data_IF_127036857224
#
_entry.id   IF_127036857224
#
_cell.length_a   1.000
_cell.length_b   1.000
_cell.length_c   1.000
_cell.angle_alpha   90.00
_cell.angle_beta   90.00
_cell.angle_gamma   90.00
#
_symmetry.space_group_name_H-M   'P 1'
#
loop_
_entity.id
_entity.type
_entity.pdbx_description
1 polymer ?
#
# COMPACT_ATOMS: atom_id res chain seq x y z
N UNK A 1 22.74 36.84 -58.92
CA UNK A 1 21.89 37.90 -58.59
C UNK A 1 20.70 37.80 -57.93
N UNK A 2 20.14 38.47 -56.11
CA UNK A 2 19.18 38.46 -55.93
C UNK A 2 18.11 37.32 -55.20
N UNK A 3 17.85 37.36 -54.13
CA UNK A 3 17.66 37.73 -52.93
C UNK A 3 17.18 37.14 -51.88
N UNK A 4 18.15 37.59 -50.72
CA UNK A 4 17.21 36.98 -49.36
C UNK A 4 15.60 38.20 -49.27
N UNK A 5 14.96 37.22 -48.38
CA UNK A 5 14.41 38.55 -47.12
C UNK A 5 14.49 37.40 -46.37
N UNK A 6 15.19 38.77 -45.08
CA UNK A 6 15.20 37.81 -43.56
C UNK A 6 13.84 38.02 -42.78
N UNK A 7 13.70 37.79 -41.90
CA UNK A 7 12.67 38.16 -40.89
C UNK A 7 11.19 37.75 -40.71
N UNK A 8 10.64 36.66 -40.07
CA UNK A 8 9.90 37.29 -38.68
C UNK A 8 9.89 35.64 -38.53
N UNK A 9 9.92 35.54 -37.31
CA UNK A 9 9.62 34.17 -36.20
C UNK A 9 8.17 35.13 -35.23
N UNK A 10 6.95 34.34 -35.44
CA UNK A 10 5.60 35.01 -34.68
C UNK A 10 5.59 33.96 -33.57
N UNK A 11 6.40 33.90 -32.60
CA UNK A 11 5.69 33.13 -31.22
C UNK A 11 4.48 33.72 -31.25
N UNK A 12 3.50 32.41 -31.80
CA UNK A 12 2.07 32.46 -30.77
C UNK A 12 2.01 31.78 -29.69
N UNK A 13 1.72 32.57 -28.74
CA UNK A 13 1.57 32.33 -27.54
C UNK A 13 0.43 31.11 -27.34
N UNK A 14 0.14 30.30 -26.83
CA UNK A 14 -0.64 29.30 -26.37
C UNK A 14 -0.68 29.21 -24.79
N UNK A 15 -1.55 30.33 -24.32
CA UNK A 15 -2.40 29.78 -22.85
C UNK A 15 -2.28 28.60 -22.53
N UNK A 16 -1.90 27.97 -21.49
CA UNK A 16 -2.06 26.89 -20.29
C UNK A 16 -3.08 27.43 -19.90
N UNK A 17 -4.47 26.42 -19.33
CA UNK A 17 -4.61 26.87 -18.14
C UNK A 17 -4.55 25.07 -17.60
N UNK A 18 -3.65 25.77 -16.40
CA UNK A 18 -3.26 24.96 -15.17
C UNK A 18 -4.25 24.86 -13.67
N UNK A 19 -5.10 24.20 -13.58
CA UNK A 19 -5.47 24.42 -12.26
C UNK A 19 -4.79 24.90 -10.92
N UNK A 20 -5.46 25.72 -10.40
CA UNK A 20 -4.77 26.04 -9.17
C UNK A 20 -5.61 25.63 -7.81
N UNK A 21 -5.49 24.28 -7.22
CA UNK A 21 -6.27 24.19 -5.55
C UNK A 21 -4.64 25.36 -4.96
N UNK A 22 -5.60 26.28 -3.92
CA UNK A 22 -5.40 26.76 -2.80
C UNK A 22 -5.57 28.19 -2.48
N UNK A 23 -6.93 28.13 -1.94
CA UNK A 23 -7.00 29.37 -0.67
C UNK A 23 -8.02 28.77 0.71
N UNK A 24 -8.00 28.99 1.43
CA UNK A 24 -9.01 28.99 3.04
C UNK A 24 -8.80 27.46 3.50
N UNK A 25 -7.23 28.15 4.25
CA UNK A 25 -7.31 27.52 5.69
C UNK A 25 -7.08 28.77 5.92
N UNK A 26 -8.22 29.33 6.60
CA UNK A 26 -8.10 29.90 8.45
C UNK A 26 -9.35 29.94 8.83
N UNK A 27 -9.62 29.53 10.14
CA UNK A 27 -10.15 30.21 11.16
C UNK A 27 -11.66 29.05 11.82
N UNK A 28 -11.30 27.65 11.90
CA UNK A 28 -11.83 27.13 13.41
C UNK A 28 -11.83 27.86 14.45
N UNK A 29 -12.32 28.57 14.76
CA UNK A 29 -12.49 28.95 16.40
C UNK A 29 -13.65 29.48 16.80
N UNK A 30 -14.42 28.55 17.59
CA UNK A 30 -15.59 28.80 18.63
C UNK A 30 -16.80 28.62 17.88
N UNK A 31 -17.77 27.72 17.82
CA UNK A 31 -18.80 28.04 18.66
C UNK A 31 -19.03 26.51 18.78
N UNK A 32 -19.90 25.78 20.14
CA UNK A 32 -20.65 24.88 20.62
C UNK A 32 -21.80 25.43 20.53
N UNK A 33 -22.62 24.99 19.55
CA UNK A 33 -24.43 25.17 20.11
C UNK A 33 -25.10 24.49 18.75
N UNK A 34 -24.59 23.72 17.97
CA UNK A 34 -25.50 23.05 16.54
C UNK A 34 -25.90 22.48 16.43
N UNK A 35 -25.78 21.72 17.38
CA UNK A 35 -26.04 19.48 18.11
C UNK A 35 -27.86 19.78 17.52
N UNK A 36 -28.82 20.70 18.00
CA UNK A 36 -30.05 20.52 18.40
C UNK A 36 -30.83 21.15 16.92
N UNK A 37 -30.37 21.69 15.97
CA UNK A 37 -31.02 22.22 14.87
C UNK A 37 -31.22 21.51 13.63
N UNK A 38 -30.21 20.91 13.77
CA UNK A 38 -29.58 19.84 12.81
C UNK A 38 -31.17 18.35 12.68
N UNK A 39 -31.52 18.20 13.21
CA UNK A 39 -31.71 17.02 13.49
C UNK A 39 -33.40 16.93 13.37
N UNK A 40 -33.61 18.57 13.17
CA UNK A 40 -35.42 19.18 13.17
C UNK A 40 -35.49 19.31 11.83
N UNK A 41 -34.83 19.15 11.12
CA UNK A 41 -34.81 19.90 9.33
C UNK A 41 -34.91 18.47 8.62
N UNK A 42 -34.06 17.38 8.82
CA UNK A 42 -33.84 16.33 8.39
C UNK A 42 -34.89 15.33 8.23
N UNK A 43 -35.85 15.49 9.43
CA UNK A 43 -37.10 14.95 9.41
C UNK A 43 -38.01 15.39 8.45
N UNK A 44 -38.20 16.87 8.30
CA UNK A 44 -39.01 17.68 8.10
C UNK A 44 -38.68 17.35 6.01
N UNK A 45 -37.78 16.72 5.51
CA UNK A 45 -37.37 16.61 4.34
C UNK A 45 -37.50 15.96 3.75
N UNK A 46 -37.62 14.64 4.45
CA UNK A 46 -37.80 13.46 4.72
C UNK A 46 -39.38 13.07 4.06
N UNK A 47 -40.30 14.01 4.96
CA UNK A 47 -41.46 13.36 5.02
C UNK A 47 -41.97 14.08 3.65
N UNK A 48 -41.53 15.39 3.03
CA UNK A 48 -42.05 15.73 2.28
C UNK A 48 -41.58 15.23 0.95
N UNK A 49 -40.53 14.00 0.59
CA UNK A 49 -39.86 13.72 -0.46
C UNK A 49 -40.84 12.37 -0.69
N UNK A 50 -41.64 11.89 0.28
CA UNK A 50 -42.06 10.26 0.00
C UNK A 50 -43.80 10.69 -0.21
N UNK A 51 -44.30 11.86 -0.19
CA UNK A 51 -45.87 11.82 -0.70
C UNK A 51 -46.05 12.50 -1.84
N UNK A 52 -44.97 12.57 -2.72
CA UNK A 52 -44.90 13.17 -4.23
C UNK A 52 -45.07 11.60 -5.17
N UNK A 53 -45.16 10.67 -4.86
CA UNK A 53 -44.84 9.68 -6.03
C UNK A 53 -46.25 8.62 -5.88
N UNK A 54 -47.46 9.89 -6.81
CA UNK A 54 -48.11 9.33 -7.27
C UNK A 54 -48.44 7.91 -8.23
N UNK A 55 -48.75 6.75 -8.42
CA UNK A 55 -48.47 5.68 -9.28
C UNK A 55 -48.99 6.43 -10.24
N UNK A 56 -47.62 5.96 -11.59
CA UNK A 56 -48.30 6.26 -13.21
C UNK A 56 -49.07 5.51 -13.55
N UNK A 57 -49.88 5.93 -14.81
CA UNK A 57 -51.14 4.96 -14.73
C UNK A 57 -50.36 4.35 -16.66
N UNK A 58 -50.95 3.06 -16.43
CA UNK A 58 -50.91 2.14 -16.90
C UNK A 58 -50.83 2.56 -18.58
N UNK A 59 -49.41 2.60 -19.12
CA UNK A 59 -49.33 2.56 -20.76
C UNK A 59 -47.73 1.82 -20.85
N UNK A 60 -47.83 0.32 -21.69
CA UNK A 60 -46.72 0.10 -22.61
C UNK A 60 -45.34 0.94 -22.70
N UNK A 61 -44.39 0.49 -22.24
CA UNK A 61 -43.15 0.77 -23.29
C UNK A 61 -42.37 -0.89 -22.53
N UNK A 62 -42.12 -1.39 -23.82
CA UNK A 62 -40.99 -2.84 -23.74
C UNK A 62 -39.83 -2.64 -23.05
N UNK A 63 -39.24 -3.62 -22.13
CA UNK A 63 -38.07 -3.32 -21.92
C UNK A 63 -38.00 -3.92 -20.54
N UNK A 64 -37.73 -5.40 -20.22
CA UNK A 64 -37.98 -6.04 -19.03
C UNK A 64 -36.39 -6.39 -18.12
N UNK A 65 -36.00 -5.35 -17.34
CA UNK A 65 -34.89 -5.76 -16.78
C UNK A 65 -35.35 -6.84 -15.72
N UNK A 66 -35.05 -8.21 -15.53
CA UNK A 66 -35.76 -9.29 -14.88
C UNK A 66 -34.56 -8.86 -13.14
N UNK A 67 -35.61 -8.40 -12.26
CA UNK A 67 -35.35 -8.69 -10.76
C UNK A 67 -35.95 -9.93 -10.43
N UNK A 68 -35.95 -11.12 -10.87
CA UNK A 68 -36.15 -12.08 -10.68
C UNK A 68 -35.15 -12.99 -10.04
N UNK A 69 -34.65 -12.81 -9.24
CA UNK A 69 -34.11 -13.93 -8.16
C UNK A 69 -33.18 -13.06 -6.81
N UNK A 70 -34.02 -12.76 -6.01
CA UNK A 70 -33.58 -12.65 -4.98
C UNK A 70 -34.24 -13.57 -4.29
N UNK A 71 -32.79 -14.01 -2.98
CA UNK A 71 -32.55 -15.00 -2.59
C UNK A 71 -33.86 -14.77 -1.59
N UNK A 72 -34.73 -15.56 -0.69
CA UNK A 72 -35.20 -15.14 0.59
C UNK A 72 -34.55 -15.72 1.63
N UNK A 73 -33.59 -14.31 1.57
CA UNK A 73 -33.51 -14.46 3.16
C UNK A 73 -34.79 -15.02 4.70
N UNK A 74 -34.29 -15.86 4.38
CA UNK A 74 -35.16 -16.30 6.10
C UNK A 74 -34.72 -15.65 7.34
N UNK A 75 -35.20 -14.74 7.91
CA UNK A 75 -35.09 -14.11 9.06
C UNK A 75 -35.64 -15.04 9.85
N UNK A 76 -35.62 -15.65 10.89
CA UNK A 76 -36.06 -16.31 12.00
C UNK A 76 -37.02 -15.05 12.90
N UNK A 77 -38.14 -15.61 13.06
CA UNK A 77 -38.58 -14.42 13.79
C UNK A 77 -38.45 -14.32 15.39
N UNK A 78 -38.33 -15.72 15.91
CA UNK A 78 -37.49 -15.87 16.88
C UNK A 78 -36.22 -15.01 17.22
N UNK A 79 -35.04 -15.33 16.39
CA UNK A 79 -33.63 -14.79 16.60
C UNK A 79 -33.93 -13.56 16.46
N UNK A 80 -35.05 -12.60 16.11
CA UNK A 80 -35.49 -11.20 15.96
C UNK A 80 -36.10 -10.72 17.29
N UNK A 81 -36.88 -11.24 17.83
CA UNK A 81 -36.85 -11.44 18.76
C UNK A 81 -36.74 -11.63 20.43
N UNK A 82 -35.61 -12.28 19.97
CA UNK A 82 -34.61 -12.76 20.83
C UNK A 82 -33.46 -11.52 21.15
N UNK A 83 -33.03 -10.89 20.09
CA UNK A 83 -32.44 -10.14 19.91
C UNK A 83 -32.89 -8.40 20.29
N UNK A 84 -34.00 -8.29 19.90
CA UNK A 84 -35.07 -6.86 19.98
C UNK A 84 -36.01 -6.93 20.99
N UNK A 85 -36.10 -8.57 21.41
CA UNK A 85 -36.77 -7.98 23.02
C UNK A 85 -36.59 -7.39 24.14
N UNK A 86 -37.40 -6.03 24.39
CA UNK A 86 -37.47 -5.05 25.54
C UNK A 86 -37.25 -6.19 26.90
N UNK A 87 -35.91 -6.15 27.54
CA UNK A 87 -35.62 -6.89 28.68
C UNK A 87 -36.72 -5.90 29.13
N UNK A 88 -37.91 -6.75 29.90
CA UNK A 88 -38.99 -6.47 30.71
C UNK A 88 -38.16 -5.83 32.49
N UNK A 89 -38.58 -4.18 32.47
CA UNK A 89 -37.81 -4.14 33.87
C UNK A 89 -38.03 -4.88 34.86
N UNK A 90 -36.93 -5.59 35.39
CA UNK A 90 -36.80 -6.57 35.98
C UNK A 90 -37.54 -5.38 37.66
N UNK A 91 -38.69 -6.08 38.27
CA UNK A 91 -38.96 -4.85 39.23
C UNK A 91 -37.38 -4.95 40.02
N UNK A 92 -37.40 -3.39 40.42
CA UNK A 92 -36.47 -2.72 41.13
C UNK A 92 -36.55 -3.65 42.67
N UNK A 93 -36.37 -4.91 42.54
CA UNK A 93 -35.93 -4.61 43.91
C UNK A 93 -34.49 -4.17 44.38
N UNK A 94 -34.53 -3.48 45.01
CA UNK A 94 -33.17 -2.87 45.67
C UNK A 94 -32.49 -3.38 46.47
N UNK A 95 -31.83 -4.53 45.63
CA UNK A 95 -30.57 -4.77 45.78
C UNK A 95 -29.60 -3.96 45.78
N UNK A 96 -29.31 -3.38 47.22
CA UNK A 96 -28.19 -2.60 47.26
C UNK A 96 -26.86 -3.08 46.46
N UNK A 97 -26.85 -2.63 44.83
CA UNK A 97 -25.46 -3.03 44.39
C UNK A 97 -24.42 -3.06 44.93
N UNK A 98 -23.77 -3.88 45.39
CA UNK A 98 -22.49 -3.56 46.24
C UNK A 98 -21.54 -2.69 45.68
N UNK A 99 -21.54 -1.93 46.54
CA UNK A 99 -20.42 -0.73 46.39
C UNK A 99 -18.77 -1.20 45.81
N UNK A 100 -19.25 -1.09 44.45
CA UNK A 100 -18.04 -1.83 43.73
C UNK A 100 -16.76 -0.66 43.79
N UNK A 101 -15.79 -0.99 44.59
CA UNK A 101 -14.42 -0.53 45.47
C UNK A 101 -13.80 0.15 43.49
N UNK A 102 -13.43 1.48 43.46
CA UNK A 102 -13.02 1.51 42.06
C UNK A 102 -11.12 2.11 42.94
N UNK A 103 -10.38 1.19 42.66
CA UNK A 103 -9.01 1.56 43.02
C UNK A 103 -8.00 1.62 41.88
N UNK A 104 -8.34 1.41 40.59
CA UNK A 104 -7.20 2.03 39.82
C UNK A 104 -7.54 3.53 39.33
N UNK A 105 -5.35 4.12 39.48
CA UNK A 105 -5.71 5.34 39.05
C UNK A 105 -6.94 6.49 38.21
N UNK A 106 -6.67 5.79 37.24
CA UNK A 106 -7.07 6.50 36.07
C UNK A 106 -8.40 5.71 35.61
N UNK A 107 -9.81 6.49 36.38
CA UNK A 107 -10.91 5.93 35.94
C UNK A 107 -11.53 6.12 34.61
N UNK A 108 -11.00 6.90 33.84
CA UNK A 108 -11.19 6.60 31.94
C UNK A 108 -10.46 5.33 31.52
N UNK A 109 -9.05 5.14 32.05
CA UNK A 109 -8.41 3.75 31.55
C UNK A 109 -8.82 2.68 31.85
N UNK A 110 -9.77 2.52 33.39
CA UNK A 110 -10.57 1.60 34.04
C UNK A 110 -11.77 1.39 33.20
N UNK A 111 -12.73 2.30 32.86
CA UNK A 111 -14.06 2.11 32.08
C UNK A 111 -13.45 1.78 30.60
N UNK A 112 -12.06 1.58 30.31
CA UNK A 112 -11.76 1.28 28.74
C UNK A 112 -11.55 -0.13 28.45
N UNK A 113 -10.52 -0.56 30.16
CA UNK A 113 -10.42 -1.91 30.47
C UNK A 113 -11.73 -2.41 30.54
N UNK A 114 -12.64 -1.98 31.26
CA UNK A 114 -14.03 -2.78 31.40
C UNK A 114 -14.57 -3.19 29.90
N UNK A 115 -14.66 -2.64 29.33
CA UNK A 115 -15.74 -2.91 27.84
C UNK A 115 -14.57 -3.42 26.87
N UNK A 116 -13.19 -3.58 27.15
CA UNK A 116 -12.69 -4.11 26.10
C UNK A 116 -12.39 -5.54 26.75
N UNK A 117 -11.93 -5.68 28.24
CA UNK A 117 -12.11 -6.88 28.64
C UNK A 117 -13.67 -8.34 28.96
N UNK A 118 -14.46 -7.46 28.09
CA UNK A 118 -15.85 -8.13 27.80
C UNK A 118 -15.71 -8.66 26.86
N UNK A 119 -14.67 -8.79 26.00
CA UNK A 119 -14.75 -9.57 24.47
C UNK A 119 -13.93 -11.19 25.18
N UNK A 120 -13.15 -11.10 26.27
CA UNK A 120 -12.38 -12.13 27.04
C UNK A 120 -13.35 -12.90 27.78
N UNK A 121 -14.62 -12.20 27.43
CA UNK A 121 -15.67 -12.87 29.05
C UNK A 121 -15.67 -14.29 29.56
N UNK A 122 -15.73 -15.11 28.20
CA UNK A 122 -15.87 -16.49 27.91
C UNK A 122 -14.44 -17.26 28.64
N UNK A 123 -13.52 -16.50 29.28
CA UNK A 123 -12.45 -17.11 29.68
C UNK A 123 -12.49 -16.42 31.18
N UNK A 124 -11.89 -17.22 32.65
CA UNK A 124 -11.49 -16.53 33.50
C UNK A 124 -10.19 -15.63 33.64
N UNK A 125 -9.99 -14.95 34.29
CA UNK A 125 -8.48 -14.39 34.48
C UNK A 125 -7.46 -15.21 35.06
N UNK A 126 -7.31 -16.25 35.08
CA UNK A 126 -6.05 -17.38 35.47
C UNK A 126 -6.15 -17.93 34.12
N UNK A 127 -7.05 -18.13 33.54
CA UNK A 127 -6.77 -18.80 31.94
C UNK A 127 -6.12 -18.18 31.45
N UNK A 128 -6.65 -16.56 31.04
CA UNK A 128 -5.77 -15.09 30.26
C UNK A 128 -4.39 -15.04 30.86
N UNK A 129 -4.01 -15.67 31.87
CA UNK A 129 -2.53 -15.40 32.55
C UNK A 129 -1.92 -16.56 32.25
N UNK A 130 -2.61 -18.16 32.25
CA UNK A 130 -1.82 -19.07 31.29
C UNK A 130 -1.79 -18.76 29.68
N UNK A 131 -2.79 -18.39 29.49
CA UNK A 131 -2.31 -18.18 28.12
C UNK A 131 -1.10 -17.25 27.67
N UNK A 132 -1.22 -15.91 28.64
CA UNK A 132 -0.13 -15.57 28.49
C UNK A 132 1.16 -15.42 28.38
N UNK A 133 1.22 -16.25 29.60
CA UNK A 133 2.63 -17.26 29.94
C UNK A 133 3.11 -18.07 28.84
N UNK A 134 2.11 -18.85 28.58
CA UNK A 134 2.04 -20.22 27.26
C UNK A 134 2.17 -19.71 26.07
N UNK A 135 1.98 -18.49 25.85
CA UNK A 135 1.76 -17.76 24.52
C UNK A 135 0.71 -18.60 23.72
N UNK A 136 -0.50 -18.86 24.52
CA UNK A 136 -1.49 -19.71 23.59
C UNK A 136 -2.09 -19.58 22.56
N UNK A 137 -1.65 -19.97 21.27
CA UNK A 137 -2.44 -19.60 20.14
C UNK A 137 -4.33 -20.31 19.85
N UNK A 138 -5.01 -20.42 21.01
CA UNK A 138 -6.05 -20.60 21.27
C UNK A 138 -6.68 -19.24 21.34
N UNK A 139 -6.35 -18.46 22.26
CA UNK A 139 -6.73 -17.32 23.02
C UNK A 139 -6.24 -16.00 22.37
N UNK A 140 -4.81 -16.08 22.43
CA UNK A 140 -3.65 -14.99 21.49
C UNK A 140 -4.21 -15.02 19.83
N UNK A 141 -4.99 -14.79 19.30
CA UNK A 141 -4.77 -14.28 18.56
C UNK A 141 -4.66 -12.95 18.05
N UNK A 142 -4.29 -12.50 16.92
CA UNK A 142 -3.59 -10.94 16.83
C UNK A 142 -4.39 -9.67 17.65
N UNK A 143 -5.28 -9.95 17.10
CA UNK A 143 -6.68 -8.57 17.61
C UNK A 143 -6.82 -8.69 19.28
N UNK A 144 -6.65 -9.92 20.10
CA UNK A 144 -6.61 -9.86 21.44
C UNK A 144 -4.87 -10.08 21.31
N UNK A 145 -4.53 -10.13 21.83
CA UNK A 145 -2.52 -9.30 21.57
C UNK A 145 -2.57 -7.41 21.65
N UNK A 146 -2.84 -7.52 20.54
CA UNK A 146 -2.92 -5.82 20.87
C UNK A 146 -3.60 -4.93 21.26
N UNK A 147 -5.45 -6.26 21.82
CA UNK A 147 -5.56 -5.30 22.59
C UNK A 147 -5.41 -5.73 24.20
N UNK A 148 -4.70 -6.92 24.66
CA UNK A 148 -4.65 -7.18 25.81
C UNK A 148 -3.08 -6.00 25.84
N UNK A 149 -2.02 -5.96 25.15
CA UNK A 149 -1.29 -5.00 25.46
C UNK A 149 -1.47 -3.12 25.75
N UNK A 150 -2.57 -3.05 25.31
CA UNK A 150 -3.17 -1.42 25.70
C UNK A 150 -3.46 -1.72 27.18
N UNK A 151 -3.72 -3.12 28.04
CA UNK A 151 -4.09 -3.02 29.31
C UNK A 151 -3.22 -3.96 30.07
N UNK A 152 -1.79 -4.05 29.90
CA UNK A 152 -1.17 -4.32 30.56
C UNK A 152 -0.61 -3.26 31.65
N UNK A 153 -0.37 -3.90 33.08
CA UNK A 153 -1.03 -3.20 33.97
C UNK A 153 0.55 -2.34 33.84
N UNK A 154 0.14 -1.08 34.75
CA UNK A 154 1.13 0.06 34.98
C UNK A 154 1.88 -0.26 36.63
N UNK A 155 3.22 0.04 36.96
CA UNK A 155 3.68 0.12 37.98
C UNK A 155 2.44 0.40 38.76
N UNK A 156 2.06 2.07 39.02
CA UNK A 156 1.10 2.39 39.91
C UNK A 156 -0.04 1.55 39.82
N UNK A 157 -0.72 0.78 38.91
CA UNK A 157 -2.02 0.04 39.16
C UNK A 157 -1.39 -1.02 40.16
N UNK A 158 -0.37 -1.81 39.63
CA UNK A 158 0.56 -3.38 40.38
C UNK A 158 0.45 -2.77 41.97
N UNK A 159 1.24 -1.89 42.11
CA UNK A 159 1.52 -1.25 43.62
C UNK A 159 -0.08 -0.94 44.37
N UNK A 160 -0.49 -0.01 43.68
CA UNK A 160 -2.14 -0.46 44.21
C UNK A 160 -2.94 -1.71 44.92
N UNK A 161 -2.92 -2.24 43.57
CA UNK A 161 -3.54 -3.56 43.75
C UNK A 161 -2.92 -4.73 45.18
N UNK A 162 -1.28 -4.46 44.63
CA UNK A 162 -1.00 -5.20 45.56
C UNK A 162 -0.90 -4.81 47.09
N UNK A 163 -1.03 -3.23 47.57
CA UNK A 163 -1.57 -2.98 48.86
C UNK A 163 -2.66 -3.33 49.04
N UNK A 164 -3.60 -3.16 48.27
CA UNK A 164 -5.25 -3.80 48.54
C UNK A 164 -5.38 -5.37 49.18
N UNK A 165 -4.49 -5.82 48.40
CA UNK A 165 -4.91 -7.29 48.44
C UNK A 165 -3.79 -7.88 49.71
N UNK A 166 -2.87 -7.03 50.24
CA UNK A 166 -2.29 -7.49 51.64
C UNK A 166 -2.72 -6.53 52.30
N UNK A 167 -3.54 -5.70 52.58
CA UNK A 167 -4.43 -5.43 53.76
C UNK A 167 -5.52 -6.27 54.15
N UNK A 168 -5.29 -7.48 52.60
CA UNK A 168 -6.87 -8.61 53.00
C UNK A 168 -7.73 -8.27 52.07
N UNK A 169 -8.00 -7.09 51.27
CA UNK A 169 -9.21 -6.53 50.45
C UNK A 169 -9.53 -7.90 49.75
N UNK A 170 -10.85 -7.93 49.30
CA UNK A 170 -11.83 -8.97 48.81
C UNK A 170 -11.98 -8.32 47.55
N UNK A 171 -11.56 -9.10 46.51
CA UNK A 171 -11.59 -9.28 45.11
C UNK A 171 -12.84 -9.28 44.37
N UNK A 172 -13.74 -9.45 45.53
CA UNK A 172 -14.86 -9.72 44.90
C UNK A 172 -15.83 -8.23 45.07
N UNK A 173 -15.02 -7.86 45.40
CA UNK A 173 -15.99 -6.07 45.92
C UNK A 173 -15.45 -5.06 44.86
N UNK A 174 -14.24 -5.38 43.92
CA UNK A 174 -13.70 -4.17 43.05
C UNK A 174 -14.78 -5.40 41.54
N UNK A 175 -14.66 -4.08 40.66
CA UNK A 175 -14.67 -4.46 39.26
C UNK A 175 -13.90 -5.28 38.47
N UNK A 176 -14.39 -5.80 37.16
CA UNK A 176 -13.36 -6.35 36.06
C UNK A 176 -11.70 -5.63 35.85
N UNK A 177 -11.51 -4.44 35.64
CA UNK A 177 -10.48 -3.81 35.39
C UNK A 177 -9.23 -4.26 36.38
N UNK A 178 -9.76 -3.91 38.01
CA UNK A 178 -9.10 -4.47 39.02
C UNK A 178 -8.74 -5.74 39.17
N UNK A 179 -10.13 -6.61 38.59
CA UNK A 179 -9.82 -8.40 39.23
C UNK A 179 -8.51 -9.01 37.75
N UNK A 180 -8.71 -8.55 36.63
CA UNK A 180 -7.86 -8.25 35.89
C UNK A 180 -6.67 -7.91 35.96
N UNK A 181 -6.15 -6.95 36.97
CA UNK A 181 -4.65 -6.27 36.67
C UNK A 181 -4.17 -6.98 38.40
N UNK A 182 -5.03 -7.92 38.98
CA UNK A 182 -5.18 -8.34 40.38
C UNK A 182 -3.94 -9.82 39.73
N UNK A 183 -4.94 -10.50 38.74
CA UNK A 183 -3.84 -11.51 37.95
C UNK A 183 -3.20 -11.50 36.93
N UNK A 184 -2.83 -10.44 36.76
CA UNK A 184 -1.96 -10.61 35.48
C UNK A 184 -0.54 -9.35 36.05
N UNK A 185 -0.64 -9.24 38.15
CA UNK A 185 0.58 -8.72 38.45
C UNK A 185 1.36 -9.99 38.69
N UNK A 186 2.76 -9.59 38.57
CA UNK A 186 3.72 -10.82 38.61
C UNK A 186 3.59 -11.69 37.13
N UNK A 187 3.17 -11.36 36.16
CA UNK A 187 3.80 -12.18 35.07
C UNK A 187 5.24 -11.77 34.39
N UNK A 188 6.14 -12.15 34.46
CA UNK A 188 7.45 -11.51 33.83
C UNK A 188 7.30 -11.49 32.70
N UNK A 189 7.83 -10.50 31.95
CA UNK A 189 8.25 -9.32 30.70
C UNK A 189 6.65 -9.84 29.89
N UNK A 190 5.35 -9.52 30.79
CA UNK A 190 4.46 -9.46 30.01
C UNK A 190 4.32 -8.47 28.45
N UNK A 191 4.76 -7.29 29.00
CA UNK A 191 4.93 -6.49 27.57
C UNK A 191 5.32 -6.69 26.12
N UNK A 192 6.59 -7.37 26.94
CA UNK A 192 7.62 -7.89 26.01
C UNK A 192 6.95 -9.05 25.15
N UNK A 193 6.37 -10.07 26.33
CA UNK A 193 5.94 -11.10 25.43
C UNK A 193 5.37 -11.09 24.44
N UNK A 194 4.24 -10.41 24.67
CA UNK A 194 3.27 -9.91 24.38
C UNK A 194 3.53 -9.35 22.68
N UNK A 195 4.47 -8.50 22.94
CA UNK A 195 4.95 -8.04 21.72
C UNK A 195 5.98 -8.63 20.96
N UNK A 196 6.73 -9.09 21.47
CA UNK A 196 7.00 -10.59 21.25
C UNK A 196 6.10 -11.67 19.70
N UNK A 197 5.21 -11.79 20.73
CA UNK A 197 4.05 -13.01 19.99
C UNK A 197 2.84 -12.10 18.81
N UNK A 198 2.95 -11.01 19.13
CA UNK A 198 2.15 -10.13 18.55
C UNK A 198 3.05 -9.85 17.06
N UNK A 199 4.08 -9.67 17.41
CA UNK A 199 5.20 -9.89 16.23
C UNK A 199 5.56 -11.21 15.63
N UNK A 200 5.76 -12.58 16.15
CA UNK A 200 5.77 -13.49 15.57
C UNK A 200 4.43 -14.12 14.60
N UNK A 201 3.45 -13.61 14.80
CA UNK A 201 1.89 -14.11 14.47
C UNK A 201 1.79 -13.02 13.24
N UNK A 202 2.57 -11.73 12.95
CA UNK A 202 2.13 -10.49 11.91
C UNK A 202 3.45 -11.11 11.01
N UNK A 203 4.59 -11.79 11.67
CA UNK A 203 5.87 -12.32 11.02
C UNK A 203 5.89 -12.58 9.43
N UNK A 204 5.09 -13.46 9.02
CA UNK A 204 4.83 -14.07 7.26
C UNK A 204 4.41 -12.81 6.43
N UNK A 205 3.27 -12.02 7.07
CA UNK A 205 2.76 -11.29 6.04
C UNK A 205 4.01 -9.97 6.19
N UNK A 206 4.50 -9.18 7.33
CA UNK A 206 5.48 -8.32 7.47
C UNK A 206 6.57 -8.91 6.68
N UNK A 207 7.00 -10.09 6.57
CA UNK A 207 8.09 -10.61 5.82
C UNK A 207 8.05 -10.42 4.19
N UNK A 208 6.83 -10.79 3.89
CA UNK A 208 6.40 -10.84 2.71
C UNK A 208 6.07 -9.39 1.85
N UNK A 209 5.61 -8.71 2.70
CA UNK A 209 5.37 -7.10 2.17
C UNK A 209 6.82 -6.28 2.14
N UNK A 210 7.69 -6.83 2.75
CA UNK A 210 9.32 -6.25 2.94
C UNK A 210 9.69 -7.00 1.82
N UNK A 211 9.83 -8.08 1.38
CA UNK A 211 10.10 -9.06 0.69
C UNK A 211 10.26 -8.32 -1.11
N UNK A 212 8.87 -8.57 -1.18
CA UNK A 212 7.86 -7.97 -2.49
C UNK A 212 8.50 -7.00 -3.36
N UNK A 213 8.98 -6.04 -2.36
CA UNK A 213 9.30 -4.75 -3.10
C UNK A 213 10.97 -4.54 -3.73
N UNK A 214 11.84 -5.45 -2.81
CA UNK A 214 13.41 -5.63 -2.93
C UNK A 214 12.76 -6.78 -4.07
N UNK A 215 12.18 -8.04 -4.28
CA UNK A 215 12.27 -8.74 -5.57
C UNK A 215 11.66 -7.79 -6.58
N UNK A 216 10.96 -7.40 -6.77
CA UNK A 216 10.04 -6.66 -7.98
C UNK A 216 11.78 -5.26 -7.88
N UNK A 217 12.30 -4.57 -7.53
CA UNK A 217 13.67 -4.07 -7.78
C UNK A 217 14.53 -4.74 -8.60
N UNK A 218 14.93 -5.55 -7.97
CA UNK A 218 15.65 -6.67 -8.47
C UNK A 218 16.22 -7.10 -9.87
N UNK A 219 14.04 -7.36 -10.09
CA UNK A 219 13.93 -8.27 -11.23
C UNK A 219 13.84 -6.96 -12.62
N UNK A 220 13.29 -5.99 -11.82
CA UNK A 220 13.24 -4.56 -12.95
C UNK A 220 14.90 -4.15 -13.40
N UNK A 221 15.57 -4.25 -12.45
CA UNK A 221 17.01 -3.77 -12.71
C UNK A 221 17.44 -5.13 -13.62
N UNK A 222 17.07 -5.92 -13.42
CA UNK A 222 17.36 -6.99 -14.58
C UNK A 222 17.17 -7.25 -15.93
N UNK A 223 15.34 -7.04 -15.37
CA UNK A 223 15.11 -6.46 -17.16
C UNK A 223 15.39 -5.58 -17.89
N UNK A 224 15.80 -4.26 -17.40
CA UNK A 224 16.44 -3.57 -18.05
C UNK A 224 18.04 -3.67 -18.35
N UNK A 225 19.19 -4.01 -17.56
CA UNK A 225 20.07 -4.45 -18.12
C UNK A 225 20.06 -5.39 -19.24
N UNK A 226 19.28 -6.70 -19.15
CA UNK A 226 19.51 -7.91 -20.01
C UNK A 226 18.62 -7.57 -21.61
N UNK A 227 17.80 -6.48 -21.56
CA UNK A 227 17.06 -5.99 -22.57
C UNK A 227 18.57 -5.30 -23.67
N UNK A 228 19.29 -6.35 -24.85
CA UNK A 228 20.04 -6.43 -25.03
C UNK A 228 19.12 -4.93 -26.70
N UNK A 229 17.70 -5.11 -26.70
CA UNK A 229 16.95 -4.44 -27.68
C UNK A 229 16.58 -2.78 -27.44
N UNK A 230 16.66 -2.66 -26.18
CA UNK A 230 16.47 -1.71 -25.46
C UNK A 230 17.80 -0.70 -25.62
N UNK A 231 19.10 -1.32 -25.42
CA UNK A 231 20.03 -0.57 -25.60
C UNK A 231 20.35 -0.36 -27.16
N UNK A 232 19.43 -1.76 -28.16
CA UNK A 232 19.74 -0.75 -29.69
C UNK A 232 19.37 0.14 -29.73
N UNK A 233 18.28 0.12 -29.37
CA UNK A 233 17.10 1.47 -29.60
C UNK A 233 18.01 2.90 -29.09
N UNK A 234 18.29 2.77 -27.52
CA UNK A 234 18.60 3.82 -27.10
C UNK A 234 20.19 4.23 -27.96
N UNK A 235 20.96 3.47 -28.46
CA UNK A 235 22.00 3.51 -29.72
C UNK A 235 21.94 4.32 -30.41
N UNK A 236 20.75 3.92 -31.42
CA UNK A 236 20.15 4.09 -32.37
C UNK A 236 19.64 5.76 -32.35
N UNK A 237 19.02 5.96 -30.92
CA UNK A 237 18.76 8.00 -30.52
C UNK A 237 19.46 8.66 -30.48
N UNK A 238 20.74 7.69 -30.16
CA UNK A 238 21.91 8.90 -29.41
C UNK A 238 22.53 8.87 -31.09
N UNK A 239 22.22 8.34 -31.76
CA UNK A 239 23.21 8.58 -33.62
C UNK A 239 21.76 9.75 -34.21
N UNK A 240 21.08 9.21 -34.12
CA UNK A 240 19.99 10.22 -35.26
C UNK A 240 20.10 11.45 -34.41
N UNK A 241 20.10 11.68 -33.06
CA UNK A 241 20.44 12.96 -32.42
C UNK A 241 22.07 13.77 -32.73
N UNK A 242 22.87 13.39 -32.65
CA UNK A 242 24.11 13.40 -33.08
C UNK A 242 24.20 13.41 -34.67
N UNK A 243 23.70 13.02 -35.62
CA UNK A 243 23.30 13.93 -37.28
C UNK A 243 22.53 15.03 -37.30
N UNK A 244 21.49 15.27 -36.51
CA UNK A 244 20.58 15.90 -36.35
C UNK A 244 21.00 17.19 -35.62
N UNK A 245 22.21 17.23 -34.88
CA UNK A 245 22.41 17.92 -34.21
C UNK A 245 24.58 18.40 -34.84
N UNK A 246 24.44 17.88 -35.96
CA UNK A 246 26.02 17.91 -36.53
C UNK A 246 26.34 19.81 -36.79
N UNK A 247 27.17 19.91 -36.13
CA UNK A 247 27.71 21.71 -35.84
C UNK A 247 27.23 22.35 -34.87
N UNK A 248 26.70 21.72 -34.16
CA UNK A 248 25.96 22.14 -32.62
C UNK A 248 27.40 21.63 -31.76
N UNK A 249 28.26 22.79 -31.32
CA UNK A 249 29.24 22.38 -30.47
C UNK A 249 28.68 21.98 -28.91
N UNK A 250 27.54 22.30 -28.46
CA UNK A 250 26.94 21.65 -27.34
C UNK A 250 25.98 20.12 -27.65
N UNK A 251 25.81 20.16 -28.54
CA UNK A 251 24.20 18.70 -28.96
C UNK A 251 25.39 17.62 -29.94
N UNK A 252 25.59 18.10 -31.00
CA UNK A 252 26.55 17.37 -31.70
C UNK A 252 27.77 16.55 -30.68
N UNK A 253 28.06 15.19 -31.53
CA UNK A 253 29.03 14.29 -31.02
C UNK A 253 29.03 13.60 -29.82
N UNK A 254 27.83 13.79 -29.08
CA UNK A 254 27.30 13.25 -27.62
C UNK A 254 27.76 11.62 -27.36
N UNK A 255 28.57 11.33 -26.73
CA UNK A 255 28.94 9.92 -26.19
C UNK A 255 27.63 9.45 -25.96
N UNK A 256 26.40 10.00 -24.94
CA UNK A 256 25.02 9.49 -24.93
C UNK A 256 24.16 10.65 -24.04
N UNK A 257 23.18 10.33 -23.59
CA UNK A 257 22.29 11.32 -23.27
C UNK A 257 21.40 10.90 -22.34
N UNK A 258 20.98 11.93 -20.96
CA UNK A 258 20.02 11.39 -19.62
C UNK A 258 18.37 11.38 -19.76
N UNK A 259 18.65 9.94 -19.63
CA UNK A 259 17.27 9.54 -20.19
C UNK A 259 16.03 10.38 -20.17
N UNK A 260 16.08 11.59 -19.18
CA UNK A 260 15.55 12.61 -19.22
C UNK A 260 15.07 12.89 -20.58
N UNK A 261 16.01 13.03 -21.36
CA UNK A 261 15.57 13.16 -23.06
C UNK A 261 14.74 12.32 -23.79
N UNK A 262 14.85 10.82 -23.05
CA UNK A 262 13.59 10.10 -23.59
C UNK A 262 12.15 10.30 -23.50
N UNK A 263 11.66 11.26 -22.82
CA UNK A 263 10.26 12.01 -22.53
C UNK A 263 10.07 12.56 -24.33
N UNK A 264 11.38 13.48 -24.76
CA UNK A 264 11.04 14.57 -25.35
C UNK A 264 10.89 13.62 -26.52
N UNK A 265 11.55 13.01 -26.98
CA UNK A 265 11.32 12.03 -28.17
C UNK A 265 10.25 11.79 -29.30
N UNK A 266 9.07 11.74 -28.43
CA UNK A 266 7.83 11.78 -28.73
C UNK A 266 7.27 13.47 -29.35
N UNK A 267 8.10 14.09 -28.50
CA UNK A 267 7.76 15.47 -28.56
C UNK A 267 8.41 16.43 -29.77
N UNK A 268 9.47 15.84 -30.62
CA UNK A 268 10.38 16.31 -31.43
C UNK A 268 9.62 15.83 -32.86
N UNK A 269 9.15 17.11 -33.43
CA UNK A 269 8.16 16.46 -34.71
C UNK A 269 8.81 17.34 -35.73
N UNK A 270 8.54 16.68 -37.53
CA UNK A 270 10.02 17.75 -38.07
C UNK A 270 8.39 18.17 -39.46
N UNK A 271 8.84 18.98 -40.40
CA UNK A 271 7.89 19.49 -41.24
C UNK A 271 7.25 19.07 -41.76
N UNK A 272 7.42 17.46 -41.98
CA UNK A 272 5.88 16.54 -42.48
C UNK A 272 5.33 15.68 -41.88
N UNK A 273 5.19 15.98 -39.86
CA UNK A 273 4.76 15.61 -39.00
C UNK A 273 5.47 14.32 -38.61
N UNK A 274 6.61 13.58 -38.81
CA UNK A 274 6.82 12.02 -38.18
C UNK A 274 8.03 12.70 -36.84
N UNK A 275 7.53 12.31 -35.90
CA UNK A 275 8.46 12.22 -35.12
C UNK A 275 9.56 11.68 -34.66
N UNK A 276 10.57 11.99 -33.80
CA UNK A 276 11.96 10.97 -34.25
C UNK A 276 11.54 9.67 -34.27
N UNK A 277 10.38 8.97 -33.35
CA UNK A 277 10.36 7.76 -32.92
C UNK A 277 9.77 6.93 -34.44
N UNK A 278 9.17 8.23 -35.32
CA UNK A 278 8.87 7.57 -37.02
C UNK A 278 9.87 7.67 -37.45
N UNK A 279 10.63 8.58 -37.73
CA UNK A 279 11.83 8.47 -38.39
C UNK A 279 12.69 7.20 -38.02
N UNK A 280 12.55 7.25 -36.67
CA UNK A 280 13.77 5.31 -36.20
C UNK A 280 12.98 4.48 -36.59
N UNK A 281 11.64 4.50 -36.82
CA UNK A 281 11.13 3.24 -37.51
C UNK A 281 11.05 3.27 -39.11
N UNK A 282 11.28 4.28 -39.89
CA UNK A 282 11.21 4.38 -41.03
C UNK A 282 12.36 4.51 -41.70
N UNK A 283 13.87 4.54 -41.12
CA UNK A 283 15.06 4.43 -41.15
C UNK A 283 15.30 2.57 -41.12
N UNK A 284 15.11 2.13 -40.83
CA UNK A 284 14.46 0.54 -40.18
C UNK A 284 16.00 0.71 -39.59
N UNK A 285 16.29 1.86 -38.68
CA UNK A 285 17.69 1.63 -38.13
C UNK A 285 17.86 0.62 -36.91
N UNK A 286 16.79 -0.34 -36.05
CA UNK A 286 17.67 -1.84 -36.13
C UNK A 286 16.30 -2.70 -35.67
N UNK A 287 16.27 -3.38 -36.86
CA UNK A 287 15.23 -4.83 -36.97
C UNK A 287 15.50 -5.26 -35.73
N UNK A 288 16.73 -5.33 -34.37
CA UNK A 288 16.71 -6.05 -33.53
C UNK A 288 16.18 -4.65 -32.83
N UNK A 289 16.15 -3.65 -32.51
CA UNK A 289 15.02 -2.78 -31.88
C UNK A 289 13.56 -2.65 -32.00
N UNK A 290 13.06 -3.50 -33.06
CA UNK A 290 11.45 -3.94 -33.29
C UNK A 290 11.12 -5.12 -32.20
N UNK A 291 12.13 -5.69 -31.65
CA UNK A 291 11.90 -6.83 -30.89
C UNK A 291 12.12 -6.47 -29.18
N UNK A 292 11.76 -4.81 -28.94
CA UNK A 292 12.03 -4.98 -27.62
C UNK A 292 10.57 -5.36 -26.98
N UNK A 293 10.80 -6.73 -26.17
CA UNK A 293 10.09 -7.44 -25.14
C UNK A 293 9.49 -6.36 -24.26
N UNK A 294 8.49 -5.49 -24.88
CA UNK A 294 7.74 -4.77 -23.90
C UNK A 294 6.72 -5.01 -22.69
N UNK A 295 6.22 -6.00 -22.90
CA UNK A 295 5.49 -7.32 -21.76
C UNK A 295 6.69 -7.67 -20.60
N UNK A 296 7.75 -7.87 -20.51
CA UNK A 296 8.56 -8.41 -19.72
C UNK A 296 9.35 -7.23 -18.86
N UNK A 297 9.65 -6.24 -19.40
CA UNK A 297 9.95 -4.90 -18.89
C UNK A 297 8.82 -4.32 -18.47
N UNK A 298 7.65 -4.05 -19.06
CA UNK A 298 6.42 -3.37 -18.06
C UNK A 298 5.45 -4.28 -16.87
N UNK A 299 5.73 -5.45 -17.12
CA UNK A 299 5.01 -6.27 -15.94
C UNK A 299 6.14 -6.41 -14.79
N UNK A 300 7.25 -6.02 -15.08
CA UNK A 300 8.25 -6.13 -13.75
C UNK A 300 8.27 -4.55 -13.17
N UNK A 301 7.97 -3.76 -14.05
CA UNK A 301 7.95 -2.02 -13.53
C UNK A 301 6.25 -2.01 -13.19
N UNK A 302 5.53 -2.87 -13.19
CA UNK A 302 4.08 -2.61 -12.75
C UNK A 302 3.87 -3.11 -11.82
N UNK A 303 4.37 -4.82 -11.56
CA UNK A 303 4.87 -5.36 -9.91
C UNK A 303 5.34 -4.51 -9.13
N UNK A 304 6.56 -3.03 -9.31
CA UNK A 304 7.18 -2.48 -8.75
C UNK A 304 5.78 -1.08 -7.87
N UNK A 305 4.75 -0.99 -8.84
CA UNK A 305 3.32 0.41 -8.74
C UNK A 305 2.58 -0.48 -7.92
N UNK A 306 2.64 -1.85 -7.98
CA UNK A 306 1.14 -2.41 -7.47
C UNK A 306 1.52 -2.85 -5.85
N UNK A 307 2.86 -2.88 -5.57
CA UNK A 307 3.07 -2.82 -3.99
C UNK A 307 2.87 -1.33 -4.15
N UNK A 308 1.83 -1.03 -2.88
CA UNK A 308 0.92 0.26 -2.51
C UNK A 308 2.20 1.24 -1.51
N UNK A 309 3.74 0.90 -1.27
CA UNK A 309 4.41 1.62 -0.30
C UNK A 309 5.40 2.08 -1.60
N UNK A 310 6.08 3.10 -1.52
CA UNK A 310 7.27 3.71 -1.79
C UNK A 310 8.37 3.05 -1.40
N UNK A 311 9.32 2.91 -2.75
CA UNK A 311 10.45 1.85 -2.58
C UNK A 311 11.38 2.55 -1.20
N UNK A 312 11.43 3.75 -0.76
CA UNK A 312 11.78 4.77 0.35
C UNK A 312 10.96 3.66 1.94
N UNK A 313 9.81 3.49 1.75
CA UNK A 313 9.17 2.86 2.63
C UNK A 313 9.36 1.63 2.57
N UNK A 314 9.74 0.69 1.97
CA UNK A 314 9.89 -0.96 1.90
C UNK A 314 11.61 -0.91 2.62
N UNK A 315 12.53 0.20 2.30
CA UNK A 315 13.82 0.44 2.81
C UNK A 315 13.56 0.58 3.96
N UNK A 316 12.87 1.40 4.47
CA UNK A 316 13.01 1.69 5.89
C UNK A 316 12.31 0.76 6.86
N UNK A 317 11.07 -0.39 5.94
CA UNK A 317 10.19 -1.46 6.83
C UNK A 317 11.61 -2.22 6.69
N UNK A 318 12.15 -2.82 5.95
CA UNK A 318 13.06 -4.06 6.24
C UNK A 318 14.17 -3.38 7.47
N UNK A 319 14.78 -2.32 6.42
CA UNK A 319 16.12 -1.99 7.58
C UNK A 319 15.99 -1.66 9.13
N UNK A 320 14.93 -1.13 9.29
CA UNK A 320 14.62 0.24 10.55
C UNK A 320 13.19 -0.86 11.56
N UNK A 321 12.70 -1.62 10.62
CA UNK A 321 11.22 -2.24 11.76
C UNK A 321 11.19 -3.82 11.83
N UNK A 322 11.67 -4.12 10.48
CA UNK A 322 11.57 -5.55 10.58
C UNK A 322 13.19 -6.28 11.66
N UNK A 323 14.08 -5.36 11.34
CA UNK A 323 15.49 -6.02 11.95
C UNK A 323 15.04 -5.43 12.98
N UNK A 324 14.86 -4.34 13.92
CA UNK A 324 14.64 -3.92 15.37
C UNK A 324 13.58 -4.85 16.13
N UNK A 325 12.56 -5.59 15.58
CA UNK A 325 11.37 -6.11 16.09
C UNK A 325 12.44 -7.54 16.26
N UNK A 326 12.52 -8.04 15.57
CA UNK A 326 13.47 -9.64 15.04
C UNK A 326 14.61 -9.60 16.83
N UNK A 327 15.78 -8.37 16.55
CA UNK A 327 16.81 -8.24 17.74
C UNK A 327 15.62 -7.99 19.19
N UNK A 328 14.45 -6.85 19.21
CA UNK A 328 13.60 -7.48 20.39
C UNK A 328 13.31 -8.42 20.74
N UNK A 329 12.98 -9.22 19.95
CA UNK A 329 12.48 -10.45 20.51
C UNK A 329 13.19 -11.24 20.66
N UNK A 330 14.77 -11.18 20.18
CA UNK A 330 15.94 -12.19 20.26
C UNK A 330 16.15 -11.81 21.73
N UNK A 331 16.36 -10.09 22.25
CA UNK A 331 16.52 -10.10 23.05
C UNK A 331 15.57 -10.31 24.32
N UNK A 332 14.71 -10.15 24.46
CA UNK A 332 13.42 -10.83 24.93
C UNK A 332 13.90 -12.29 25.26
N UNK A 333 13.37 -12.71 24.58
CA UNK A 333 14.01 -14.07 24.72
C UNK A 333 15.26 -14.92 25.61
N UNK A 334 16.53 -13.85 25.27
CA UNK A 334 17.73 -14.23 26.25
C UNK A 334 17.48 -13.62 27.39
N UNK A 335 16.66 -12.46 27.55
CA UNK A 335 16.25 -11.84 29.18
C UNK A 335 15.75 -12.94 30.05
N UNK A 336 14.66 -13.77 29.19
CA UNK A 336 13.72 -14.68 30.16
C UNK A 336 14.87 -16.39 30.15
N UNK A 337 15.46 -16.54 29.45
CA UNK A 337 16.58 -17.42 29.66
C UNK A 337 17.47 -17.23 30.62
N UNK A 338 17.88 -16.27 31.04
CA UNK A 338 19.13 -15.62 31.50
C UNK A 338 18.46 -15.33 33.35
N UNK A 339 16.73 -15.47 33.49
CA UNK A 339 16.11 -14.81 34.60
C UNK A 339 16.75 -14.06 35.15
N UNK A 340 16.08 -13.32 36.21
CA UNK A 340 16.19 -12.37 37.27
C UNK A 340 15.13 -12.03 38.15
N UNK A 341 15.97 -12.58 39.47
CA UNK A 341 14.70 -12.90 40.59
C UNK A 341 14.68 -11.73 40.83
N UNK A 342 15.34 -10.01 41.07
CA UNK A 342 15.14 -8.83 41.05
C UNK A 342 13.40 -8.24 40.47
N UNK A 343 13.23 -8.53 39.16
CA UNK A 343 12.15 -8.89 38.36
C UNK A 343 11.40 -9.54 38.10
N UNK A 344 11.52 -11.07 38.80
CA UNK A 344 11.25 -11.82 38.99
C UNK A 344 10.75 -12.61 37.50
N UNK A 345 11.71 -12.39 37.18
CA UNK A 345 11.89 -13.51 35.44
C UNK A 345 12.52 -14.74 35.95
N UNK A 346 11.47 -15.80 35.42
CA UNK A 346 11.98 -17.36 36.36
C UNK A 346 13.15 -17.90 35.91
N UNK A 347 13.86 -17.52 34.89
CA UNK A 347 14.76 -18.03 33.85
C UNK A 347 14.41 -19.49 33.53
N UNK A 348 14.81 -20.71 33.47
CA UNK A 348 14.55 -21.85 32.93
C UNK A 348 13.43 -22.39 33.10
N UNK A 349 12.79 -21.74 34.62
CA UNK A 349 11.39 -22.16 34.53
C UNK A 349 10.05 -21.14 33.59
N UNK A 350 10.74 -20.00 33.11
CA UNK A 350 10.28 -19.58 31.69
C UNK A 350 9.65 -20.48 30.93
N UNK A 351 8.70 -20.52 30.38
CA UNK A 351 8.23 -21.09 28.71
C UNK A 351 8.75 -20.12 28.28
N UNK A 352 8.96 -18.85 27.79
CA UNK A 352 8.56 -17.97 27.12
C UNK A 352 9.83 -18.32 25.69
N UNK A 353 10.88 -18.53 26.54
CA UNK A 353 12.32 -19.09 25.99
C UNK A 353 12.33 -20.35 24.52
N UNK A 354 11.12 -21.62 24.93
CA UNK A 354 11.28 -22.87 24.49
C UNK A 354 10.24 -22.19 23.34
N UNK A 355 9.35 -21.75 24.01
CA UNK A 355 8.31 -21.30 22.89
C UNK A 355 8.48 -20.03 21.49
N UNK A 356 9.42 -19.74 22.02
CA UNK A 356 9.77 -18.27 21.08
C UNK A 356 11.30 -19.07 20.29
N UNK A 357 11.68 -19.91 20.70
CA UNK A 357 12.97 -20.49 19.96
C UNK A 357 13.23 -20.61 18.97
N UNK A 358 12.09 -21.41 18.26
CA UNK A 358 12.06 -22.09 17.28
C UNK A 358 11.83 -20.84 16.11
N UNK A 359 11.05 -20.00 16.33
CA UNK A 359 10.48 -18.69 15.68
C UNK A 359 12.16 -17.65 15.22
N UNK A 360 12.65 -17.94 16.46
CA UNK A 360 13.83 -17.15 16.48
C UNK A 360 14.70 -17.71 15.59
N UNK A 361 15.12 -18.47 15.84
CA UNK A 361 16.30 -19.56 15.09
C UNK A 361 15.31 -19.70 13.40
N UNK A 362 14.10 -19.59 13.10
CA UNK A 362 14.14 -19.19 11.54
C UNK A 362 13.86 -17.71 11.39
N UNK A 363 13.09 -17.06 12.20
CA UNK A 363 13.30 -15.70 11.39
C UNK A 363 14.83 -14.85 11.29
N UNK A 364 15.57 -14.90 12.26
CA UNK A 364 16.81 -14.45 12.31
C UNK A 364 17.30 -14.38 11.10
N UNK A 365 17.64 -15.58 10.49
CA UNK A 365 18.28 -15.75 9.21
C UNK A 365 17.79 -15.35 7.84
N UNK A 366 16.35 -15.43 8.20
CA UNK A 366 15.30 -14.30 6.92
C UNK A 366 16.00 -13.36 6.63
N UNK A 367 15.97 -12.60 7.98
CA UNK A 367 15.78 -10.87 8.25
C UNK A 367 16.95 -10.57 7.71
N UNK A 368 18.39 -11.61 8.26
CA UNK A 368 19.28 -11.47 8.05
C UNK A 368 19.91 -11.09 6.18
N UNK A 369 18.95 -12.10 5.58
CA UNK A 369 18.66 -12.38 4.25
C UNK A 369 18.02 -11.57 3.32
N UNK A 370 17.29 -10.80 4.26
CA UNK A 370 16.17 -9.73 3.39
C UNK A 370 17.41 -8.84 3.17
N UNK A 371 17.80 -8.35 4.61
CA UNK A 371 18.77 -7.01 4.73
C UNK A 371 19.91 -7.23 3.65
N UNK A 372 20.52 -8.31 3.16
CA UNK A 372 21.42 -8.48 2.40
C UNK A 372 21.16 -8.52 1.03
N UNK A 373 20.06 -8.98 0.92
CA UNK A 373 19.13 -9.09 -0.89
C UNK A 373 18.69 -7.28 -1.07
N UNK A 374 18.08 -6.43 -0.07
CA UNK A 374 18.21 -5.70 -0.45
C UNK A 374 18.99 -4.77 -0.75
N UNK A 375 20.33 -4.57 0.29
CA UNK A 375 21.71 -3.92 -0.62
C UNK A 375 21.98 -4.19 -1.77
N UNK A 376 21.87 -5.69 -1.97
CA UNK A 376 21.97 -6.13 -3.33
C UNK A 376 21.49 -5.34 -4.30
N UNK A 377 20.27 -5.35 -4.46
CA UNK A 377 19.13 -4.92 -4.97
C UNK A 377 19.24 -3.05 -4.86
N UNK A 378 19.84 -2.66 -4.68
CA UNK A 378 20.05 -1.10 -4.37
C UNK A 378 21.55 -1.18 -5.39
N UNK A 379 22.75 -1.93 -4.77
CA UNK A 379 23.97 -2.01 -5.73
C UNK A 379 23.31 -2.29 -7.09
N UNK A 380 22.25 -3.42 -8.24
CA UNK A 380 21.92 -3.44 -8.74
C UNK A 380 21.28 -2.49 -9.36
N UNK A 381 20.34 -1.71 -8.91
CA UNK A 381 19.45 -0.54 -9.39
C UNK A 381 20.46 0.79 -9.11
N UNK A 382 21.71 0.62 -8.71
CA UNK A 382 22.94 2.10 -9.27
C UNK A 382 23.60 1.62 -10.44
N UNK A 383 23.97 0.53 -10.65
CA UNK A 383 24.12 0.44 -11.85
C UNK A 383 23.38 0.16 -12.97
N UNK A 384 22.21 -0.13 -12.96
CA UNK A 384 21.20 0.25 -13.82
C UNK A 384 20.44 1.46 -14.15
N UNK A 385 20.83 2.55 -13.18
CA UNK A 385 21.18 3.80 -13.08
C UNK A 385 22.29 4.72 -14.37
N UNK A 386 23.33 4.13 -13.92
CA UNK A 386 24.88 4.29 -14.76
C UNK A 386 24.97 3.47 -15.80
N UNK A 387 23.96 2.42 -15.89
CA UNK A 387 23.54 2.01 -17.73
C UNK A 387 23.21 2.91 -18.17
N UNK A 388 21.67 3.68 -17.65
CA UNK A 388 21.25 4.42 -18.57
C UNK A 388 22.01 5.44 -18.78
N UNK A 389 23.39 6.01 -18.67
CA UNK A 389 24.33 7.12 -18.73
C UNK A 389 23.44 8.26 -17.96
N UNK A 390 23.24 7.95 -16.40
CA UNK A 390 23.36 8.77 -15.21
C UNK A 390 24.27 9.12 -15.21
N UNK A 391 24.87 10.40 -14.79
CA UNK A 391 26.32 11.03 -13.85
C UNK A 391 26.26 10.77 -12.65
N UNK A 392 27.27 9.90 -12.43
CA UNK A 392 27.24 10.06 -11.14
C UNK A 392 27.09 10.56 -9.83
N UNK A 393 27.39 11.89 -9.61
CA UNK A 393 26.75 13.25 -9.57
C UNK A 393 25.14 13.30 -8.82
N UNK A 394 24.61 12.99 -9.84
CA UNK A 394 23.24 12.51 -10.01
C UNK A 394 22.59 11.15 -9.56
N UNK A 395 23.22 10.41 -9.07
CA UNK A 395 22.86 9.16 -9.48
C UNK A 395 22.43 8.89 -7.51
N UNK A 396 22.85 9.24 -6.81
CA UNK A 396 21.91 9.66 -5.28
C UNK A 396 20.79 10.47 -5.23
N UNK A 397 20.56 11.49 -6.38
CA UNK A 397 18.92 12.06 -6.30
C UNK A 397 17.77 11.26 -7.16
N UNK A 398 18.30 9.79 -7.87
CA UNK A 398 17.63 9.32 -8.45
C UNK A 398 16.61 8.24 -7.78
N UNK A 399 15.72 8.69 -7.90
CA UNK A 399 14.59 7.10 -6.91
C UNK A 399 14.38 6.29 -7.78
N UNK A 400 14.18 4.96 -7.37
CA UNK A 400 14.19 3.68 -7.84
C UNK A 400 12.34 3.62 -8.78
N UNK A 401 10.97 4.44 -7.99
CA UNK A 401 10.25 4.55 -9.01
C UNK A 401 10.04 5.55 -10.29
N UNK A 402 10.92 6.84 -9.90
CA UNK A 402 11.06 7.87 -10.88
C UNK A 402 11.61 7.44 -11.96
N UNK A 403 12.45 6.25 -12.01
CA UNK A 403 13.47 5.92 -12.56
C UNK A 403 12.62 4.87 -13.51
N UNK A 404 12.28 3.88 -12.95
CA UNK A 404 11.56 2.98 -13.40
C UNK A 404 10.29 3.14 -14.20
N UNK A 405 9.42 4.55 -13.62
CA UNK A 405 8.26 5.33 -14.43
C UNK A 405 8.60 5.60 -15.73
N UNK A 406 9.88 6.32 -16.23
CA UNK A 406 10.31 6.88 -17.15
C UNK A 406 10.79 5.98 -18.32
N UNK A 407 11.47 5.03 -17.53
CA UNK A 407 11.79 3.92 -18.46
C UNK A 407 10.93 3.29 -19.30
N UNK A 408 9.82 2.83 -18.06
CA UNK A 408 7.90 1.81 -18.86
C UNK A 408 7.41 3.12 -19.65
N UNK A 409 7.38 4.50 -19.42
CA UNK A 409 7.06 5.47 -20.25
C UNK A 409 7.70 4.97 -21.51
N UNK A 410 9.32 5.46 -21.81
CA UNK A 410 9.71 5.64 -23.01
C UNK A 410 9.51 4.03 -23.67
N UNK A 411 9.44 2.82 -23.23
CA UNK A 411 8.76 1.48 -23.68
C UNK A 411 7.54 1.49 -24.11
N UNK A 412 6.79 1.69 -23.14
CA UNK A 412 5.63 2.29 -23.78
C UNK A 412 5.10 2.78 -25.11
N UNK A 413 5.89 4.08 -25.46
CA UNK A 413 5.74 4.76 -26.27
C UNK A 413 6.83 4.02 -27.65
N UNK A 414 7.49 3.47 -27.95
CA UNK A 414 8.15 2.81 -28.58
C UNK A 414 7.31 1.74 -29.17
N UNK A 415 6.15 1.19 -28.08
CA UNK A 415 4.88 0.22 -28.91
C UNK A 415 4.40 0.71 -29.70
N UNK A 416 3.58 2.05 -28.82
CA UNK A 416 2.87 2.69 -29.65
C UNK A 416 2.98 3.23 -30.84
N UNK A 417 4.42 3.80 -30.76
CA UNK A 417 4.75 3.79 -32.41
C UNK A 417 4.69 2.70 -33.43
N UNK A 418 5.34 1.75 -32.88
CA UNK A 418 5.22 0.48 -33.96
C UNK A 418 3.54 0.07 -34.21
N UNK A 419 3.06 0.42 -33.27
CA UNK A 419 1.33 -0.41 -33.91
C UNK A 419 1.12 1.07 -34.65
N UNK A 420 1.20 2.13 -34.40
CA UNK A 420 0.47 3.37 -35.13
C UNK A 420 1.66 3.00 -36.63
N UNK A 421 2.70 2.60 -37.01
CA UNK A 421 2.98 2.06 -38.25
C UNK A 421 2.70 1.24 -39.18
N UNK A 422 2.70 0.16 -38.05
CA UNK A 422 1.73 -0.94 -38.63
C UNK A 422 0.21 -0.75 -39.07
N UNK A 423 -0.61 -0.06 -38.55
CA UNK A 423 -1.56 -0.46 -39.10
C UNK A 423 -1.74 0.87 -40.27
N UNK A 424 -0.98 1.68 -40.39
CA UNK A 424 -0.52 2.81 -41.47
C UNK A 424 -0.06 2.08 -42.80
N UNK A 425 0.85 1.00 -42.57
CA UNK A 425 1.09 -0.07 -43.67
C UNK A 425 0.36 -1.09 -43.97
N UNK A 426 -0.81 -1.29 -43.37
CA UNK A 426 -1.91 -2.20 -43.52
C UNK A 426 -2.52 -1.31 -44.24
N UNK A 427 -3.10 -0.23 -44.03
CA UNK A 427 -4.24 0.87 -44.71
C UNK A 427 -3.72 1.19 -45.94
N UNK A 428 -2.04 1.05 -45.93
CA UNK A 428 -1.67 1.79 -47.36
C UNK A 428 -1.87 0.23 -48.34
N UNK A 429 -1.00 -1.02 -47.84
CA UNK A 429 -1.62 -2.18 -48.57
C UNK A 429 -3.11 -2.58 -49.45
N UNK A 430 -4.06 -2.34 -48.25
CA UNK A 430 -5.69 -2.09 -48.38
C UNK A 430 -5.44 -1.30 -49.59
N UNK A 431 -5.24 -0.05 -49.33
CA UNK A 431 -5.13 1.19 -50.62
C UNK A 431 -5.10 0.81 -51.78
N UNK A 432 -3.57 -0.04 -51.97
CA UNK A 432 -2.51 -0.56 -52.78
C UNK A 432 -3.85 -1.63 -53.69
N UNK A 433 -4.14 -2.89 -53.19
CA UNK A 433 -5.25 -3.44 -53.36
C UNK A 433 -6.59 -3.71 -54.16
N UNK A 434 -7.06 -2.13 -53.42
CA UNK A 434 -8.23 -1.86 -53.69
C UNK A 434 -7.63 -1.19 -55.04
N UNK A 435 -6.64 -0.45 -55.35
CA UNK A 435 -6.70 0.65 -56.20
C UNK A 435 -6.45 -0.49 -57.49
N UNK A 436 -5.78 -1.30 -57.29
CA UNK A 436 -5.33 -2.40 -58.71
C UNK A 436 -6.58 -3.17 -59.19
N UNK A 437 -7.13 -3.40 -58.14
CA UNK A 437 -8.63 -4.09 -58.38
C UNK A 437 -9.71 -3.38 -59.19
N UNK A 438 -10.16 -2.06 -59.06
CA UNK A 438 -10.60 -1.04 -59.72
C UNK A 438 -10.09 -0.77 -60.98
N UNK A 439 -8.95 -0.89 -61.40
CA UNK A 439 -7.86 -0.27 -62.29
C UNK A 439 -8.18 -1.94 -63.15
N UNK A 440 -7.96 -3.41 -62.68
CA UNK A 440 -8.73 -4.47 -63.59
C UNK A 440 -9.60 -4.16 -64.03
N UNK A 441 -10.66 -4.05 -63.02
CA UNK A 441 -12.14 -3.59 -63.72
C UNK A 441 -12.34 -2.94 -64.15
N UNK A 442 -11.49 -1.81 -64.84
CA UNK A 442 -11.87 -0.64 -65.63
C UNK A 442 -10.85 -0.97 -67.23
N UNK A 443 -10.37 -1.77 -67.12
CA UNK A 443 -9.55 -2.55 -68.19
C UNK A 443 -10.57 -3.53 -69.21
N UNK A 444 -11.64 -4.16 -67.78
CA UNK A 444 -12.29 -5.00 -69.09
C UNK A 444 -13.31 -4.30 -69.65
N UNK A 445 -13.86 -3.57 -69.40
CA UNK A 445 -15.04 -2.09 -70.02
C UNK A 445 -14.27 -1.09 -71.15
N UNK A 446 -12.76 -1.72 -71.28
CA UNK A 446 -12.90 -0.69 -72.87
C UNK A 446 -11.99 -1.87 -73.49
N UNK A 447 -13.14 -2.72 -73.63
CA UNK A 447 -12.36 -4.06 -74.92
C UNK A 447 -13.64 -4.07 -75.39
#
# INVERSE_FOLDING_TARGET
>A
MFREPSSRCVLGKRKLLFFRFEELTTLVSDHKDLSLALYGEVTQSLTKSWRGLATPPAANCHGSLDFQKREAFHVKKEDVEETFAKLAPKAKTEVKKPKVLQLLPDSKRAYNMNIALAKFSNYSYQELREAIIDLSPKILTVEATESLLNFVPTPEETAVMKEYISSGGDLKLVDRPEQFVAAMMGIPLMRQRLDAHLFALNFAENYKDAYNPVSALSESCDAVRSCKNLKSILFAVLELGNMLNEGDPQRGNADGFKPTTLAKLTEVIWEQNPSILDIYNELKICEKGQKVDVGAIEGKIVALKQGKQDMYIAECFVGIFIAACVAKVKNTVEAARKGNEASGVLGDKDPLATIMDEFVEEALPKVTELERFLKESMEDFNVAVRYLGYPEKDMKKVKPDEFFKQVASFVRNIEAARKAKQELLERERKKAEAASKKAAKGGLSKR
#
